data_IF_896883415067
#
_entry.id   IF_896883415067
#
_cell.length_a   1.000
_cell.length_b   1.000
_cell.length_c   1.000
_cell.angle_alpha   90.00
_cell.angle_beta   90.00
_cell.angle_gamma   90.00
#
_symmetry.space_group_name_H-M   'P 1'
#
loop_
_entity.id
_entity.type
_entity.pdbx_description
1 polymer ?
#
# COMPACT_ATOMS: atom_id res chain seq x y z
N UNK A 1 -7.44 17.94 25.29
CA UNK A 1 -8.62 17.24 25.55
C UNK A 1 -8.64 16.57 23.98
N UNK A 2 -9.22 15.53 24.25
CA UNK A 2 -9.54 14.69 23.18
C UNK A 2 -10.98 15.03 22.81
N UNK A 3 -10.89 15.63 21.05
CA UNK A 3 -12.09 15.93 20.85
C UNK A 3 -12.82 14.70 21.14
N UNK A 4 -14.43 15.59 21.88
CA UNK A 4 -15.70 14.43 22.22
C UNK A 4 -16.66 14.68 20.93
N UNK A 5 -17.39 13.78 20.12
CA UNK A 5 -18.08 13.83 19.71
C UNK A 5 -19.65 14.00 19.96
N UNK A 6 -20.69 15.18 19.12
CA UNK A 6 -21.63 15.71 19.97
C UNK A 6 -22.36 14.89 18.96
N UNK A 7 -23.71 14.37 19.40
CA UNK A 7 -24.63 13.54 18.84
C UNK A 7 -25.83 14.85 18.24
N UNK A 8 -26.21 14.75 17.12
CA UNK A 8 -27.40 15.40 16.29
C UNK A 8 -28.25 15.02 15.51
N UNK A 9 -29.01 15.52 15.34
CA UNK A 9 -29.99 14.69 13.83
C UNK A 9 -29.40 16.29 13.07
N UNK A 10 -29.35 15.48 12.08
CA UNK A 10 -28.71 16.55 10.86
C UNK A 10 -29.78 16.15 9.54
N UNK A 11 -30.39 17.34 8.66
CA UNK A 11 -30.73 17.03 7.68
C UNK A 11 -29.89 16.67 6.77
N UNK A 12 -30.02 15.82 5.71
CA UNK A 12 -29.47 14.67 4.88
C UNK A 12 -28.52 15.87 3.68
N UNK A 13 -29.59 17.06 3.31
CA UNK A 13 -29.51 18.02 2.68
C UNK A 13 -28.29 18.63 2.62
N UNK A 14 -27.45 18.81 4.36
CA UNK A 14 -26.57 19.51 4.55
C UNK A 14 -25.18 18.74 4.22
N UNK A 15 -25.00 17.26 4.43
CA UNK A 15 -24.24 16.84 4.62
C UNK A 15 -23.17 16.65 3.22
N UNK A 16 -22.43 16.50 2.82
CA UNK A 16 -21.83 16.57 2.28
C UNK A 16 -20.40 15.36 1.84
N UNK A 17 -20.50 14.49 0.88
CA UNK A 17 -19.86 13.11 0.59
C UNK A 17 -18.61 13.36 0.88
N UNK A 18 -17.49 12.45 1.38
CA UNK A 18 -16.51 12.73 1.17
C UNK A 18 -15.73 12.47 -0.15
N UNK A 19 -15.41 13.22 -1.18
CA UNK A 19 -14.99 13.13 -2.66
C UNK A 19 -13.44 11.52 -2.28
N UNK A 20 -12.15 11.66 -1.33
CA UNK A 20 -11.68 11.03 -1.15
C UNK A 20 -12.30 9.42 -0.40
N UNK A 21 -13.07 9.22 -0.17
CA UNK A 21 -13.43 7.97 0.25
C UNK A 21 -13.54 7.02 -0.42
N UNK A 22 -12.34 5.67 -0.06
CA UNK A 22 -11.96 4.78 -0.75
C UNK A 22 -13.14 3.61 -1.15
N UNK A 23 -14.48 3.50 -0.53
CA UNK A 23 -15.37 2.51 -0.71
C UNK A 23 -15.75 2.65 -1.50
N UNK A 24 -16.25 1.70 -2.27
CA UNK A 24 -17.00 0.88 -3.41
C UNK A 24 -18.62 1.60 -2.89
N UNK A 25 -19.58 2.78 -3.98
CA UNK A 25 -20.15 2.77 -3.94
C UNK A 25 -21.80 1.22 -4.21
N UNK A 26 -22.48 1.34 -3.12
CA UNK A 26 -23.58 0.28 -3.15
C UNK A 26 -24.70 0.49 -3.98
N UNK A 27 -25.25 -0.57 -4.78
CA UNK A 27 -26.57 0.23 -5.92
C UNK A 27 -27.67 -0.89 -4.76
N UNK A 28 -28.99 -0.68 -5.21
CA UNK A 28 -29.92 -1.56 -5.01
C UNK A 28 -29.76 -3.03 -5.44
N UNK A 29 -29.67 -4.15 -4.67
CA UNK A 29 -29.88 -5.40 -5.15
C UNK A 29 -28.05 -5.95 -5.15
N UNK A 30 -27.36 -5.63 -4.24
CA UNK A 30 -26.35 -5.41 -3.42
C UNK A 30 -27.11 -6.50 -2.47
N UNK A 31 -25.50 -7.49 -2.26
CA UNK A 31 -26.30 -7.94 -0.84
C UNK A 31 -25.90 -7.34 0.50
N UNK A 32 -24.73 -6.14 0.14
CA UNK A 32 -24.64 -5.53 1.46
C UNK A 32 -25.57 -4.49 1.28
N UNK A 33 -25.97 -3.90 0.52
CA UNK A 33 -27.26 -2.63 0.25
C UNK A 33 -28.37 -3.19 1.08
N UNK A 34 -29.26 -4.54 0.87
CA UNK A 34 -30.36 -4.90 1.25
C UNK A 34 -30.25 -5.17 2.81
N UNK A 35 -28.87 -6.13 3.12
CA UNK A 35 -28.52 -5.74 4.23
C UNK A 35 -28.79 -4.65 5.47
N UNK A 36 -27.96 -3.53 4.80
CA UNK A 36 -28.12 -2.28 5.49
C UNK A 36 -29.94 -1.80 5.30
N UNK A 37 -30.49 -2.18 4.45
CA UNK A 37 -31.99 -1.89 4.49
C UNK A 37 -32.43 -2.52 5.05
N UNK A 38 -32.28 -3.30 5.59
CA UNK A 38 -33.26 -4.69 6.04
C UNK A 38 -33.21 -4.10 7.61
N UNK A 39 -31.61 -3.90 7.93
CA UNK A 39 -30.86 -3.26 9.30
C UNK A 39 -32.18 -2.20 9.63
N UNK A 40 -31.78 -0.70 8.41
CA UNK A 40 -32.36 0.40 9.19
C UNK A 40 -34.15 0.43 9.29
N UNK A 41 -34.66 -0.35 8.20
CA UNK A 41 -36.43 -0.85 8.83
C UNK A 41 -36.50 -1.39 9.81
N UNK A 42 -35.81 -2.43 10.08
CA UNK A 42 -36.17 -3.38 11.30
C UNK A 42 -35.70 -2.45 12.79
N UNK A 43 -34.54 -1.77 12.80
CA UNK A 43 -33.85 -1.22 14.38
C UNK A 43 -33.79 0.38 13.88
N UNK A 44 -34.54 0.95 12.92
CA UNK A 44 -33.93 2.31 12.88
C UNK A 44 -32.73 2.10 12.60
N UNK A 45 -31.82 3.80 12.51
CA UNK A 45 -30.52 4.21 12.97
C UNK A 45 -29.98 3.86 14.10
N UNK A 46 -29.55 2.57 14.54
CA UNK A 46 -28.85 2.31 15.28
C UNK A 46 -27.62 2.99 15.44
N UNK A 47 -27.00 3.55 14.39
CA UNK A 47 -25.42 3.55 14.87
C UNK A 47 -25.57 4.80 13.55
N UNK A 48 -24.89 6.00 14.02
CA UNK A 48 -25.28 7.12 13.49
C UNK A 48 -23.86 7.53 12.97
N UNK A 49 -24.15 8.85 11.79
CA UNK A 49 -23.15 9.04 10.73
C UNK A 49 -22.22 9.54 11.70
N UNK A 50 -20.99 9.23 11.30
CA UNK A 50 -19.70 10.16 11.80
C UNK A 50 -19.81 11.30 10.39
N UNK A 51 -19.35 12.42 10.93
CA UNK A 51 -19.24 13.57 10.06
C UNK A 51 -18.50 14.72 10.72
N UNK A 52 -17.76 15.60 9.56
CA UNK A 52 -16.92 16.63 10.20
C UNK A 52 -17.80 17.74 10.43
N UNK A 53 -17.04 19.30 11.28
CA UNK A 53 -18.13 20.02 11.83
C UNK A 53 -18.18 20.88 10.37
N UNK A 54 -17.24 20.80 9.41
CA UNK A 54 -17.85 21.13 7.93
C UNK A 54 -18.91 20.27 6.92
N UNK A 55 -19.67 19.89 7.82
CA UNK A 55 -20.91 18.16 7.26
C UNK A 55 -20.40 17.57 6.37
N UNK A 56 -18.39 17.40 6.31
CA UNK A 56 -18.46 16.47 5.64
C UNK A 56 -18.43 14.89 6.01
N UNK A 57 -19.12 14.06 5.75
CA UNK A 57 -19.48 12.55 5.92
C UNK A 57 -18.13 11.89 5.87
N UNK A 58 -17.72 11.43 7.15
CA UNK A 58 -16.15 10.33 7.65
C UNK A 58 -16.72 9.00 7.40
N UNK A 59 -17.43 8.70 7.88
CA UNK A 59 -18.41 7.35 8.48
C UNK A 59 -20.14 7.05 8.17
N UNK A 60 -19.97 5.91 7.35
CA UNK A 60 -21.54 5.61 7.26
C UNK A 60 -22.00 6.15 5.41
N UNK A 61 -21.13 6.71 4.37
CA UNK A 61 -21.46 6.97 3.17
C UNK A 61 -22.72 5.83 2.64
N UNK A 62 -22.87 4.44 3.09
CA UNK A 62 -23.52 3.64 2.53
C UNK A 62 -24.50 3.35 3.30
N UNK A 63 -24.91 3.78 4.75
CA UNK A 63 -25.55 4.14 5.59
C UNK A 63 -26.66 5.28 4.76
N UNK A 64 -25.83 6.19 5.02
CA UNK A 64 -26.71 7.63 3.95
C UNK A 64 -27.45 6.90 2.69
N UNK A 65 -26.75 6.25 2.33
CA UNK A 65 -27.36 5.97 0.57
C UNK A 65 -28.54 5.17 0.65
N UNK A 66 -28.91 4.41 1.63
CA UNK A 66 -30.00 3.80 1.97
C UNK A 66 -30.56 4.68 2.73
N UNK A 67 -30.42 5.29 3.29
CA UNK A 67 -31.39 6.32 4.26
C UNK A 67 -32.48 6.98 3.36
N UNK A 68 -31.30 7.85 2.43
CA UNK A 68 -31.96 8.49 1.17
C UNK A 68 -32.91 7.66 0.33
N UNK A 69 -32.77 6.80 -0.25
CA UNK A 69 -33.42 5.57 -0.89
C UNK A 69 -34.67 5.53 0.02
N UNK A 70 -34.70 5.32 1.32
CA UNK A 70 -35.97 4.90 2.28
C UNK A 70 -36.68 6.27 2.26
N UNK A 71 -36.10 7.20 1.83
CA UNK A 71 -36.88 8.60 2.02
C UNK A 71 -36.32 9.38 3.77
N UNK A 72 -35.52 9.19 4.26
CA UNK A 72 -35.27 9.59 5.83
C UNK A 72 -34.65 11.04 4.82
N UNK A 73 -35.67 12.23 5.32
CA UNK A 73 -34.77 13.79 5.37
C UNK A 73 -33.89 14.30 6.52
N UNK A 74 -33.87 13.30 7.32
CA UNK A 74 -32.85 13.83 8.78
C UNK A 74 -32.45 12.41 9.13
N UNK A 75 -30.81 12.46 9.78
CA UNK A 75 -30.17 11.32 10.18
C UNK A 75 -29.52 11.57 11.53
N UNK A 76 -29.19 10.79 12.38
CA UNK A 76 -28.80 10.78 13.73
C UNK A 76 -26.85 11.00 13.28
N UNK A 77 -26.15 11.95 14.02
CA UNK A 77 -24.59 11.87 13.44
C UNK A 77 -24.37 12.46 14.32
N UNK A 78 -22.72 11.64 14.55
CA UNK A 78 -21.91 12.21 15.17
C UNK A 78 -20.92 13.07 14.78
N UNK A 79 -21.43 14.34 15.47
CA UNK A 79 -20.32 15.57 14.44
C UNK A 79 -18.73 15.65 16.22
N UNK A 80 -17.71 15.86 14.95
CA UNK A 80 -16.32 15.65 15.19
C UNK A 80 -16.04 16.94 14.30
N UNK A 81 -14.78 17.73 15.54
CA UNK A 81 -14.04 19.16 14.78
C UNK A 81 -12.37 18.29 14.97
N UNK A 82 -12.44 17.92 13.98
CA UNK A 82 -10.91 17.73 13.27
C UNK A 82 -10.23 18.29 12.47
N UNK A 83 -8.84 18.20 12.14
CA UNK A 83 -8.49 18.54 10.81
C UNK A 83 -8.69 17.07 9.61
N UNK A 84 -8.36 17.96 8.11
CA UNK A 84 -8.30 17.00 7.01
C UNK A 84 -7.66 15.75 7.01
N UNK A 85 -6.28 15.77 7.99
CA UNK A 85 -5.27 14.87 7.85
C UNK A 85 -6.04 13.53 8.61
N UNK A 86 -6.68 13.83 10.10
CA UNK A 86 -7.14 13.24 10.80
C UNK A 86 -8.71 12.66 10.78
N UNK A 87 -9.10 13.42 9.71
CA UNK A 87 -10.56 13.14 8.75
C UNK A 87 -9.98 11.81 8.12
N UNK A 88 -9.23 12.10 7.36
CA UNK A 88 -8.84 10.37 6.42
C UNK A 88 -8.47 9.43 6.95
N UNK A 89 -7.92 9.73 8.08
CA UNK A 89 -7.24 8.73 8.36
C UNK A 89 -8.46 7.93 9.70
N UNK A 90 -9.43 8.71 9.93
CA UNK A 90 -10.48 8.33 11.08
C UNK A 90 -11.55 7.77 9.61
N UNK A 91 -11.63 8.22 8.58
CA UNK A 91 -12.48 7.35 7.46
C UNK A 91 -11.60 5.89 7.37
N UNK A 92 -10.89 5.96 7.43
CA UNK A 92 -9.67 4.57 6.92
C UNK A 92 -10.05 3.90 7.86
N UNK A 93 -9.72 4.02 9.68
CA UNK A 93 -9.95 3.43 10.56
C UNK A 93 -11.20 2.85 10.95
N UNK A 94 -12.28 3.58 10.43
CA UNK A 94 -13.70 2.93 10.91
C UNK A 94 -14.18 1.93 10.17
N UNK A 95 -13.47 1.92 8.36
CA UNK A 95 -13.72 1.17 7.10
C UNK A 95 -13.06 0.18 7.61
N UNK A 96 -11.92 0.17 7.81
CA UNK A 96 -10.85 -1.03 7.71
C UNK A 96 -11.49 -2.34 7.99
N UNK A 97 -12.55 -2.51 8.67
CA UNK A 97 -13.24 -4.05 9.13
C UNK A 97 -13.90 -4.64 8.68
N UNK A 98 -14.76 -3.43 7.52
CA UNK A 98 -15.96 -3.69 6.67
C UNK A 98 -15.71 -3.30 5.11
N UNK A 99 -16.14 -4.55 4.47
CA UNK A 99 -16.59 -3.59 3.06
C UNK A 99 -14.97 -3.96 1.95
N UNK A 100 -15.30 -3.70 0.73
CA UNK A 100 -14.39 -3.66 -0.57
C UNK A 100 -14.15 -2.43 -0.70
N UNK A 101 -12.77 -2.51 -0.63
CA UNK A 101 -12.07 -0.86 -1.32
C UNK A 101 -11.61 -0.68 -1.88
N UNK A 102 -11.92 0.19 -3.14
CA UNK A 102 -11.17 1.07 -4.34
C UNK A 102 -9.08 0.90 -3.73
N UNK A 103 -8.19 0.23 -4.08
CA UNK A 103 -7.65 0.00 -3.65
C UNK A 103 -6.26 1.22 -4.41
N UNK A 104 -6.33 1.70 -5.23
CA UNK A 104 -6.07 2.88 -6.05
C UNK A 104 -6.24 4.31 -5.25
N UNK A 105 -7.20 4.77 -4.78
CA UNK A 105 -8.10 5.60 -3.85
C UNK A 105 -7.29 5.55 -2.82
N UNK A 106 -6.99 3.87 -1.80
CA UNK A 106 -6.74 4.03 -0.70
C UNK A 106 -5.55 4.37 -0.63
N UNK A 107 -4.56 3.46 -1.47
CA UNK A 107 -3.08 3.98 -1.72
C UNK A 107 -2.96 5.32 -1.81
N UNK A 108 -3.46 6.13 -2.85
CA UNK A 108 -3.43 7.82 -2.61
C UNK A 108 -3.55 8.50 -1.51
N UNK A 109 -4.79 7.57 -0.54
CA UNK A 109 -5.08 8.43 0.87
C UNK A 109 -3.83 8.21 1.91
N UNK A 110 -3.41 6.76 2.24
CA UNK A 110 -2.35 6.26 3.16
C UNK A 110 -1.30 7.36 2.65
N UNK A 111 -0.96 7.53 1.00
CA UNK A 111 0.29 8.28 1.17
C UNK A 111 0.28 9.78 0.87
N UNK A 112 -1.09 10.52 1.03
CA UNK A 112 -1.92 11.87 1.59
C UNK A 112 -1.15 11.92 2.87
N UNK A 113 -1.93 10.99 3.81
CA UNK A 113 -1.67 11.26 5.30
C UNK A 113 0.40 10.69 5.45
N UNK A 114 0.37 10.05 5.31
CA UNK A 114 2.02 9.79 5.32
C UNK A 114 2.85 10.68 5.22
N UNK A 115 2.50 11.56 3.82
CA UNK A 115 3.21 12.88 3.74
C UNK A 115 2.90 14.28 4.35
N UNK A 116 1.65 14.26 5.39
CA UNK A 116 1.35 15.14 6.69
C UNK A 116 2.34 14.48 7.80
N UNK A 117 3.00 13.68 7.81
CA UNK A 117 4.15 13.23 8.89
C UNK A 117 2.68 12.70 10.14
N UNK A 118 1.85 12.20 9.73
CA UNK A 118 0.61 11.35 10.57
C UNK A 118 1.27 10.37 10.65
N UNK A 119 1.06 9.40 11.80
CA UNK A 119 1.39 8.38 12.04
C UNK A 119 0.08 7.12 11.31
N UNK A 120 0.65 6.34 10.45
CA UNK A 120 0.00 5.64 9.77
C UNK A 120 -0.72 4.65 10.70
N UNK A 121 -0.08 4.21 11.80
CA UNK A 121 -0.51 3.05 12.52
C UNK A 121 -2.21 3.62 13.54
N UNK A 122 -2.55 5.21 13.43
CA UNK A 122 -3.59 5.30 13.54
C UNK A 122 -5.26 4.71 12.51
N UNK A 123 -4.63 4.61 11.22
CA UNK A 123 -5.59 3.99 10.47
C UNK A 123 -5.84 2.42 10.69
N UNK A 124 -5.29 1.98 11.48
CA UNK A 124 -5.62 0.36 11.83
C UNK A 124 -4.89 -0.49 10.87
N UNK A 125 -4.24 -0.08 9.98
CA UNK A 125 -3.33 -1.11 9.31
C UNK A 125 -1.79 -1.14 9.53
N UNK A 126 -1.21 -2.12 9.61
CA UNK A 126 0.22 -2.95 9.88
C UNK A 126 0.89 -2.46 8.56
N UNK A 127 2.37 -2.22 9.04
CA UNK A 127 3.11 -1.81 7.65
C UNK A 127 3.18 -2.90 6.53
N UNK A 128 3.10 -4.14 7.00
CA UNK A 128 3.06 -4.92 5.56
C UNK A 128 2.13 -4.89 5.04
N UNK A 129 0.62 -4.34 5.63
CA UNK A 129 -0.76 -4.38 5.16
C UNK A 129 -0.28 -3.58 3.87
N UNK A 130 0.36 -2.45 4.26
CA UNK A 130 0.20 -1.11 3.50
C UNK A 130 0.96 -1.29 2.33
N UNK A 131 2.77 -1.96 2.75
CA UNK A 131 3.60 -2.79 1.71
C UNK A 131 2.58 -3.20 0.75
N UNK A 132 1.98 -4.49 1.07
CA UNK A 132 1.06 -5.18 0.42
C UNK A 132 0.56 -4.44 -0.92
N UNK A 133 -0.07 -3.39 0.07
CA UNK A 133 -1.02 -2.59 -0.99
C UNK A 133 -0.61 -1.61 -2.16
N UNK A 134 0.63 -0.71 -1.58
CA UNK A 134 1.62 -0.39 -2.57
C UNK A 134 1.64 -1.20 -3.62
N UNK A 135 2.62 -2.65 -3.18
CA UNK A 135 2.93 -3.08 -4.65
C UNK A 135 2.43 -3.64 -5.03
N UNK A 136 0.55 -3.88 -4.74
CA UNK A 136 -0.28 -4.47 -5.16
C UNK A 136 -1.04 -2.95 -6.82
N UNK A 137 -0.57 -1.73 -6.54
CA UNK A 137 -1.35 -1.15 -7.11
C UNK A 137 0.15 -0.48 -7.75
N UNK A 138 1.02 -0.37 -7.37
CA UNK A 138 2.31 -0.14 -8.44
C UNK A 138 3.29 -1.32 -8.92
N UNK A 139 2.23 -2.31 -9.13
CA UNK A 139 2.66 -3.42 -9.81
C UNK A 139 2.52 -2.83 -10.83
N UNK A 140 3.40 -2.26 -11.78
CA UNK A 140 2.98 -2.51 -13.31
C UNK A 140 2.69 -3.88 -13.62
N UNK A 141 2.26 -4.06 -14.66
CA UNK A 141 1.69 -5.49 -15.03
C UNK A 141 3.20 -5.86 -15.87
N UNK A 142 3.87 -6.79 -15.20
CA UNK A 142 5.40 -6.74 -16.10
C UNK A 142 4.31 -7.75 -17.12
N UNK A 143 4.58 -6.97 -18.56
CA UNK A 143 4.21 -7.78 -19.85
C UNK A 143 5.77 -8.33 -20.03
N UNK A 144 5.22 -9.64 -20.06
CA UNK A 144 6.22 -10.71 -20.34
C UNK A 144 7.19 -9.62 -22.06
N UNK A 145 8.23 -9.83 -21.78
CA UNK A 145 9.11 -9.54 -23.10
C UNK A 145 8.74 -10.09 -24.21
N UNK A 146 8.72 -9.92 -25.24
CA UNK A 146 8.76 -11.23 -26.27
C UNK A 146 10.06 -12.00 -26.48
N UNK A 147 10.92 -11.69 -25.86
CA UNK A 147 12.27 -12.04 -25.70
C UNK A 147 12.65 -13.42 -25.51
N UNK A 148 12.99 -13.65 -26.62
CA UNK A 148 12.85 -15.22 -27.10
C UNK A 148 14.51 -16.43 -26.71
N UNK A 149 14.22 -16.42 -25.05
CA UNK A 149 15.37 -17.25 -24.68
C UNK A 149 16.11 -17.99 -25.20
N UNK A 150 15.23 -19.01 -26.36
CA UNK A 150 15.84 -20.25 -27.01
C UNK A 150 16.69 -19.49 -28.54
N UNK A 151 16.22 -18.73 -28.56
CA UNK A 151 16.91 -17.59 -30.00
C UNK A 151 18.41 -16.84 -29.32
N UNK A 152 18.42 -17.11 -28.42
CA UNK A 152 19.34 -15.67 -27.69
C UNK A 152 20.44 -16.98 -26.80
N UNK A 153 20.14 -18.68 -26.76
CA UNK A 153 20.85 -19.30 -26.19
C UNK A 153 21.63 -19.89 -27.28
N UNK A 154 21.02 -19.85 -28.61
CA UNK A 154 21.90 -20.08 -29.71
C UNK A 154 22.86 -18.94 -30.27
N UNK A 155 23.25 -17.88 -29.85
CA UNK A 155 23.79 -16.79 -29.93
C UNK A 155 25.85 -17.01 -29.61
N UNK A 156 26.18 -16.90 -29.91
CA UNK A 156 27.86 -17.23 -29.49
C UNK A 156 27.85 -16.69 -28.03
N UNK A 157 28.15 -17.70 -27.22
CA UNK A 157 28.66 -16.41 -25.74
C UNK A 157 29.79 -15.84 -25.71
N UNK A 158 29.27 -14.63 -25.42
CA UNK A 158 29.86 -13.51 -24.96
C UNK A 158 31.26 -13.92 -24.00
N UNK A 159 30.54 -13.92 -23.14
CA UNK A 159 31.36 -13.93 -21.59
C UNK A 159 31.56 -15.57 -21.37
N UNK A 160 32.65 -15.24 -20.65
CA UNK A 160 33.28 -16.51 -20.02
C UNK A 160 33.54 -16.93 -18.54
N UNK A 161 33.78 -18.02 -18.16
CA UNK A 161 33.97 -17.94 -16.09
C UNK A 161 35.16 -17.74 -16.47
N UNK A 162 35.13 -16.41 -15.46
CA UNK A 162 36.42 -15.97 -14.99
C UNK A 162 36.30 -14.73 -15.56
N UNK A 163 35.74 -14.07 -16.72
CA UNK A 163 35.74 -12.79 -17.00
C UNK A 163 34.95 -11.87 -15.54
N UNK A 164 35.29 -10.73 -15.92
CA UNK A 164 35.17 -9.23 -14.95
C UNK A 164 34.33 -7.94 -15.92
N UNK A 165 33.50 -7.52 -15.89
CA UNK A 165 32.99 -6.68 -16.68
C UNK A 165 32.81 -5.41 -15.92
N UNK A 166 33.40 -4.14 -16.50
CA UNK A 166 33.31 -2.94 -16.26
C UNK A 166 32.12 -2.07 -16.83
N UNK A 167 30.99 -1.82 -15.75
CA UNK A 167 29.72 -1.09 -16.48
C UNK A 167 29.61 0.30 -15.88
N UNK A 168 30.57 1.37 -16.41
CA UNK A 168 30.57 2.84 -15.65
C UNK A 168 31.67 2.16 -13.93
N UNK A 169 30.86 2.18 -13.13
CA UNK A 169 31.76 2.29 -11.69
C UNK A 169 30.81 0.92 -11.13
N UNK A 170 29.77 0.46 -11.98
CA UNK A 170 29.76 -0.89 -11.38
C UNK A 170 30.53 -2.36 -11.84
N UNK A 171 30.46 -3.69 -11.42
CA UNK A 171 31.07 -4.70 -12.01
C UNK A 171 30.42 -5.76 -12.19
N UNK A 172 30.50 -6.57 -12.63
CA UNK A 172 29.90 -7.89 -12.55
C UNK A 172 30.60 -8.90 -13.47
N UNK A 173 31.03 -9.70 -12.63
CA UNK A 173 32.11 -10.77 -12.51
C UNK A 173 31.14 -12.66 -13.03
N UNK A 174 32.03 -13.16 -14.18
CA UNK A 174 31.06 -14.11 -14.51
C UNK A 174 31.75 -15.26 -14.05
N UNK A 175 31.46 -15.77 -13.00
CA UNK A 175 31.47 -16.88 -11.98
C UNK A 175 30.56 -17.57 -11.16
N UNK A 176 31.03 -18.40 -10.02
CA UNK A 176 30.48 -19.22 -9.13
C UNK A 176 30.43 -18.32 -8.10
N UNK A 177 28.96 -18.15 -7.51
CA UNK A 177 28.65 -16.94 -6.79
C UNK A 177 28.86 -17.54 -5.07
N UNK A 178 28.65 -19.09 -4.96
CA UNK A 178 29.05 -19.95 -3.65
C UNK A 178 30.60 -19.82 -3.09
N UNK A 179 31.56 -19.09 -3.81
CA UNK A 179 33.02 -19.58 -4.06
C UNK A 179 33.37 -18.36 -3.77
N UNK A 180 34.60 -17.85 -2.69
CA UNK A 180 34.93 -16.69 -2.05
C UNK A 180 35.87 -16.14 -3.07
N UNK A 181 36.61 -17.08 -3.71
CA UNK A 181 37.53 -16.78 -4.82
C UNK A 181 36.82 -15.56 -5.93
N UNK A 182 35.67 -15.61 -6.22
CA UNK A 182 34.83 -14.71 -7.12
C UNK A 182 34.82 -13.28 -6.58
N UNK A 183 34.32 -13.48 -4.91
CA UNK A 183 34.42 -12.63 -4.74
C UNK A 183 35.42 -11.84 -4.77
N UNK A 184 36.41 -12.29 -4.15
CA UNK A 184 37.70 -11.75 -3.82
C UNK A 184 38.37 -11.39 -5.50
N UNK A 185 37.90 -11.65 -6.53
CA UNK A 185 38.17 -10.87 -8.04
C UNK A 185 37.31 -10.12 -8.47
N UNK A 186 36.11 -9.96 -7.80
CA UNK A 186 35.05 -8.87 -7.70
C UNK A 186 35.17 -7.87 -7.15
N UNK A 187 35.62 -7.86 -5.95
CA UNK A 187 36.31 -6.87 -5.00
C UNK A 187 37.49 -6.30 -5.10
N UNK A 188 38.89 -6.67 -5.68
CA UNK A 188 39.50 -6.75 -5.98
C UNK A 188 40.55 -5.31 -6.10
N UNK A 189 39.87 -4.44 -6.43
CA UNK A 189 40.07 -3.09 -6.06
C UNK A 189 39.42 -2.16 -4.85
N UNK A 190 38.62 -3.18 -3.94
CA UNK A 190 38.24 -1.91 -2.57
C UNK A 190 38.49 -2.74 -1.66
N UNK A 191 39.01 -1.61 -0.84
CA UNK A 191 40.03 -2.10 0.27
C UNK A 191 39.53 -3.20 1.09
N UNK A 192 40.33 -4.12 2.04
CA UNK A 192 40.23 -5.49 2.03
C UNK A 192 39.70 -5.96 3.23
N UNK A 193 38.67 -3.96 3.73
CA UNK A 193 38.32 -4.60 5.03
C UNK A 193 36.83 -4.45 5.14
N UNK A 194 35.88 -4.67 4.31
CA UNK A 194 34.27 -4.81 4.08
C UNK A 194 34.02 -6.43 4.32
N UNK A 195 35.25 -7.06 3.35
CA UNK A 195 34.41 -7.96 2.34
C UNK A 195 34.97 -9.30 3.51
N UNK A 196 35.78 -9.32 4.88
CA UNK A 196 35.65 -10.28 5.89
C UNK A 196 34.41 -10.54 6.74
N UNK A 197 33.79 -9.26 6.80
CA UNK A 197 32.69 -9.22 7.51
C UNK A 197 31.31 -9.84 6.94
N UNK A 198 31.32 -9.59 5.48
CA UNK A 198 30.13 -9.78 5.07
C UNK A 198 30.17 -11.75 4.97
N UNK A 199 31.51 -11.85 4.26
CA UNK A 199 31.37 -13.66 4.30
C UNK A 199 31.08 -14.21 5.68
N UNK A 200 31.48 -13.84 6.98
CA UNK A 200 31.07 -14.39 7.91
C UNK A 200 29.65 -14.06 8.19
N UNK A 201 28.80 -13.27 7.47
CA UNK A 201 27.47 -13.88 7.88
C UNK A 201 26.61 -14.02 7.07
N UNK A 202 27.40 -14.77 6.27
CA UNK A 202 26.40 -15.32 5.05
C UNK A 202 26.81 -17.04 5.01
N UNK A 203 27.50 -18.03 5.74
CA UNK A 203 27.75 -18.75 5.95
C UNK A 203 26.30 -20.04 5.39
N UNK A 204 25.38 -19.66 5.78
CA UNK A 204 24.34 -20.39 5.87
C UNK A 204 23.13 -20.47 4.67
N UNK A 205 23.24 -19.47 3.56
CA UNK A 205 22.35 -19.26 2.38
C UNK A 205 23.24 -20.50 1.36
N UNK A 206 21.92 -21.38 0.60
CA UNK A 206 22.58 -21.67 -0.11
C UNK A 206 21.65 -20.67 -1.08
N UNK A 207 22.45 -20.19 -2.02
CA UNK A 207 21.67 -19.89 -3.45
C UNK A 207 22.20 -21.21 -4.79
N UNK A 208 20.75 -21.32 -5.39
CA UNK A 208 20.91 -22.12 -6.50
C UNK A 208 21.60 -21.67 -7.91
N UNK A 209 22.77 -22.08 -8.14
CA UNK A 209 23.62 -21.52 -9.05
C UNK A 209 23.03 -21.15 -10.86
N UNK A 210 22.68 -19.89 -10.92
CA UNK A 210 23.03 -19.37 -12.14
C UNK A 210 22.51 -18.00 -11.99
N UNK A 211 22.43 -17.08 -10.92
CA UNK A 211 22.57 -15.37 -11.47
C UNK A 211 24.19 -14.74 -11.78
N UNK A 212 24.32 -13.75 -12.68
CA UNK A 212 25.28 -12.96 -12.44
C UNK A 212 25.62 -11.29 -11.29
N UNK A 213 25.95 -11.63 -10.18
CA UNK A 213 26.02 -11.13 -9.20
C UNK A 213 25.89 -9.64 -9.52
N UNK A 214 25.36 -8.34 -9.47
CA UNK A 214 25.52 -7.36 -9.91
C UNK A 214 26.09 -6.85 -8.23
N UNK A 215 27.26 -6.32 -8.16
CA UNK A 215 27.10 -5.53 -6.63
C UNK A 215 27.45 -4.22 -7.35
N UNK A 216 26.84 -3.09 -6.50
CA UNK A 216 27.09 -1.82 -6.69
C UNK A 216 28.07 -1.34 -5.31
N UNK A 217 29.17 -0.53 -6.02
CA UNK A 217 30.11 0.03 -5.18
C UNK A 217 29.33 1.34 -4.35
N UNK A 218 28.76 1.03 -2.69
CA UNK A 218 28.53 2.32 -2.41
C UNK A 218 30.07 2.79 -1.75
N UNK A 219 30.65 3.49 -2.51
CA UNK A 219 31.36 4.75 -2.26
C UNK A 219 31.10 5.56 -1.39
N UNK A 220 32.10 5.99 -0.55
CA UNK A 220 32.07 6.84 0.82
C UNK A 220 30.95 8.42 0.12
N UNK A 221 30.31 8.48 1.48
CA UNK A 221 29.82 9.58 1.87
C UNK A 221 30.20 9.82 3.31
#
# INVERSE_FOLDING_TARGET
>A
MKPTAELKVLPVSVLKPAAYNPRKKLKPGDKEYEKIKNSIEEFGFADPLVVNADMTIIGGHQRLTVAVSLGYTEVPCAVVDIDKTREKALNIALNKITGAWDDNLLADLLKDIENSSFDLGFTGFDPPEIETLFNKVHSKEVKEDDFDVDSELKQPVFSKEGDLWFLGKHRVFCGDSTKAESYEKLMSLCRKNILADYIKSKQNLRIPLRLATIMTNMGNY
#
